data_IF_007001345097
#
_entry.id   IF_007001345097
#
_cell.length_a   1.000
_cell.length_b   1.000
_cell.length_c   1.000
_cell.angle_alpha   90.00
_cell.angle_beta   90.00
_cell.angle_gamma   90.00
#
_symmetry.space_group_name_H-M   'P 1'
#
loop_
_entity.id
_entity.type
_entity.pdbx_description
1 polymer ?
#
# COMPACT_ATOMS: atom_id res chain seq x y z
N UNK A 1 49.65 6.50 10.94
CA UNK A 1 48.62 7.65 12.08
C UNK A 1 47.60 8.13 11.41
N UNK A 2 46.53 8.07 11.52
CA UNK A 2 45.56 8.77 11.47
C UNK A 2 44.29 8.82 11.73
N UNK A 3 43.30 9.56 12.39
CA UNK A 3 43.15 9.93 14.01
C UNK A 3 41.26 9.26 14.32
N UNK A 4 41.03 8.33 14.76
CA UNK A 4 39.94 8.06 15.05
C UNK A 4 38.83 9.03 15.69
N UNK A 5 37.88 10.24 15.16
CA UNK A 5 36.74 10.76 15.57
C UNK A 5 36.04 10.00 16.83
N UNK A 6 36.08 10.08 18.04
CA UNK A 6 34.61 9.98 18.86
C UNK A 6 33.60 11.05 18.47
N UNK A 7 32.60 10.08 18.61
CA UNK A 7 31.29 10.88 18.57
C UNK A 7 30.75 10.96 19.72
N UNK A 8 30.82 12.00 20.59
CA UNK A 8 29.62 12.17 21.75
C UNK A 8 28.41 12.21 21.78
N UNK A 9 28.43 11.42 23.21
CA UNK A 9 26.64 11.42 23.55
C UNK A 9 26.42 12.56 24.07
N UNK A 10 25.24 12.68 23.29
CA UNK A 10 24.19 14.45 23.65
C UNK A 10 23.62 13.94 25.00
N UNK A 11 23.53 14.47 25.87
CA UNK A 11 22.62 14.46 27.21
C UNK A 11 21.36 15.27 26.47
N UNK A 12 19.98 15.48 26.32
CA UNK A 12 19.07 16.03 26.23
C UNK A 12 18.86 16.30 27.73
N UNK A 13 18.72 17.37 28.20
CA UNK A 13 18.16 18.06 29.65
C UNK A 13 16.99 18.58 29.27
N UNK A 14 15.98 17.86 29.96
CA UNK A 14 14.75 18.11 30.43
C UNK A 14 14.54 19.53 31.17
N UNK A 15 14.54 20.83 30.15
CA UNK A 15 13.74 22.48 31.39
C UNK A 15 12.24 21.94 30.72
N UNK A 16 11.99 22.23 32.04
CA UNK A 16 10.32 22.65 32.17
C UNK A 16 10.03 24.04 32.22
N UNK A 17 8.91 24.60 31.50
CA UNK A 17 8.01 25.48 31.46
C UNK A 17 6.69 24.96 31.76
N UNK A 18 6.53 25.90 32.89
CA UNK A 18 5.01 25.80 33.31
C UNK A 18 4.18 26.58 32.90
N UNK A 19 3.16 25.90 32.13
CA UNK A 19 1.70 26.38 32.06
C UNK A 19 0.78 26.36 32.93
N UNK A 20 0.55 27.47 33.38
CA UNK A 20 -0.74 27.81 34.86
C UNK A 20 -1.84 27.40 33.70
N UNK A 21 -2.98 27.07 33.78
CA UNK A 21 -4.34 26.99 32.99
C UNK A 21 -5.24 25.98 32.50
N UNK A 22 -5.40 25.26 33.54
CA UNK A 22 -6.50 23.50 33.78
C UNK A 22 -7.95 24.95 33.66
N UNK A 23 -8.79 24.69 33.21
CA UNK A 23 -10.61 24.34 33.62
C UNK A 23 -10.78 22.69 34.09
N UNK A 24 -11.42 22.61 35.28
CA UNK A 24 -11.66 21.34 35.65
C UNK A 24 -12.14 20.51 34.46
N UNK A 25 -11.28 19.04 34.37
CA UNK A 25 -12.07 17.93 33.78
C UNK A 25 -12.40 16.51 34.44
N UNK A 26 -13.36 16.14 34.42
CA UNK A 26 -13.87 14.94 35.44
C UNK A 26 -12.96 13.93 35.27
N UNK A 27 -13.14 13.37 36.39
CA UNK A 27 -12.55 12.35 36.82
C UNK A 27 -12.98 10.95 36.48
N UNK A 28 -13.41 10.76 35.48
CA UNK A 28 -13.76 9.85 34.69
C UNK A 28 -12.77 8.92 33.09
N UNK A 29 -11.98 9.92 32.77
CA UNK A 29 -11.49 9.62 31.64
C UNK A 29 -10.09 8.98 32.03
N UNK A 30 -9.17 9.33 33.44
CA UNK A 30 -8.20 8.42 33.24
C UNK A 30 -7.48 7.37 33.11
N UNK A 31 -8.30 5.97 33.40
CA UNK A 31 -8.58 4.82 33.58
C UNK A 31 -8.73 4.30 32.33
N UNK A 32 -8.67 4.92 31.58
CA UNK A 32 -8.56 4.15 29.97
C UNK A 32 -7.51 4.55 29.18
N UNK A 33 -6.41 5.88 29.11
CA UNK A 33 -5.59 5.80 28.68
C UNK A 33 -4.47 5.91 29.71
N UNK A 34 -4.47 5.48 30.76
CA UNK A 34 -3.65 4.41 30.74
C UNK A 34 -3.40 2.87 30.57
N UNK A 35 -4.43 2.15 30.45
CA UNK A 35 -4.84 0.49 29.83
C UNK A 35 -4.49 0.84 28.35
N UNK A 36 -3.97 2.39 27.29
CA UNK A 36 -3.91 1.71 26.09
C UNK A 36 -2.21 2.27 26.26
N UNK A 37 -1.74 2.91 27.42
CA UNK A 37 -0.47 3.55 27.38
C UNK A 37 0.53 2.28 27.60
N UNK A 38 0.00 1.56 28.79
CA UNK A 38 0.71 0.63 29.47
C UNK A 38 0.75 -1.04 28.34
N UNK A 39 0.30 -0.95 27.29
CA UNK A 39 0.04 -1.82 25.67
C UNK A 39 1.17 -1.49 24.80
N UNK A 40 1.60 -0.34 24.58
CA UNK A 40 2.51 0.39 23.83
C UNK A 40 3.93 0.58 24.33
N UNK A 41 4.09 0.09 25.54
CA UNK A 41 5.64 -0.34 26.56
C UNK A 41 6.43 -1.42 25.74
N UNK A 42 6.98 -1.34 24.73
CA UNK A 42 8.54 -2.07 23.60
C UNK A 42 7.85 -2.60 22.64
N UNK A 43 7.51 -1.41 21.98
CA UNK A 43 7.45 -1.86 20.15
C UNK A 43 9.34 -1.97 20.26
N UNK A 44 9.55 -3.14 19.98
CA UNK A 44 11.16 -3.32 19.66
C UNK A 44 11.56 -2.15 18.65
N UNK A 45 12.88 -1.62 19.05
CA UNK A 45 13.68 -0.73 18.26
C UNK A 45 13.83 -1.61 16.92
N UNK A 46 13.87 -0.34 15.71
CA UNK A 46 13.56 -0.73 14.23
C UNK A 46 14.78 -1.96 14.11
N UNK A 47 14.07 -3.06 14.09
CA UNK A 47 15.15 -4.31 13.86
C UNK A 47 15.05 -3.97 11.84
N UNK A 48 16.44 -4.37 11.45
CA UNK A 48 16.42 -4.43 10.09
C UNK A 48 15.47 -5.10 9.85
N UNK A 49 13.94 -4.73 9.65
CA UNK A 49 13.08 -5.29 8.73
C UNK A 49 13.76 -5.92 7.75
N UNK A 50 13.85 -7.48 7.11
CA UNK A 50 13.83 -7.99 5.70
C UNK A 50 12.29 -7.48 5.26
N UNK A 51 12.32 -6.46 4.32
CA UNK A 51 11.36 -5.72 3.66
C UNK A 51 10.28 -6.16 3.08
N UNK A 52 10.41 -7.35 3.44
CA UNK A 52 9.56 -8.72 2.05
C UNK A 52 8.81 -9.25 3.44
N UNK A 53 7.78 -8.94 3.44
CA UNK A 53 6.46 -9.76 4.73
C UNK A 53 6.81 -11.46 3.67
N UNK A 54 6.65 -11.98 4.61
CA UNK A 54 6.40 -13.83 4.37
C UNK A 54 4.91 -14.05 4.01
N UNK A 55 4.88 -15.00 3.43
CA UNK A 55 3.68 -15.35 2.48
C UNK A 55 2.64 -15.69 3.96
N UNK A 56 3.01 -16.49 5.00
CA UNK A 56 2.04 -16.32 5.92
C UNK A 56 1.51 -15.31 6.60
N UNK A 57 2.40 -14.62 7.00
CA UNK A 57 2.71 -13.16 7.74
C UNK A 57 1.40 -12.50 6.98
N UNK A 58 1.71 -12.14 5.68
CA UNK A 58 0.51 -11.67 4.32
C UNK A 58 -0.94 -12.40 4.74
N UNK A 59 -1.22 -14.14 4.40
CA UNK A 59 -2.48 -14.60 4.80
C UNK A 59 -2.50 -14.23 6.41
N UNK A 60 -2.01 -13.99 7.26
CA UNK A 60 -2.35 -13.61 8.60
C UNK A 60 -3.38 -12.54 8.74
N UNK A 61 -2.34 -11.55 7.86
CA UNK A 61 -2.60 -10.12 7.93
C UNK A 61 -4.25 -9.99 7.38
N UNK A 62 -4.36 -10.66 6.24
CA UNK A 62 -5.37 -10.52 5.37
C UNK A 62 -6.86 -11.23 6.27
N UNK A 63 -6.37 -12.39 6.95
CA UNK A 63 -7.47 -13.14 7.77
C UNK A 63 -7.81 -11.90 8.54
N UNK A 64 -7.22 -11.08 10.08
CA UNK A 64 -7.09 -10.50 10.23
C UNK A 64 -7.77 -9.12 10.10
N UNK A 65 -7.86 -8.88 8.89
CA UNK A 65 -8.59 -7.73 8.03
C UNK A 65 -10.21 -8.30 7.87
N UNK A 66 -9.59 -9.61 7.51
CA UNK A 66 -11.46 -10.25 6.93
C UNK A 66 -12.42 -10.31 8.55
N UNK A 67 -11.36 -10.85 9.59
CA UNK A 67 -12.37 -10.79 10.90
C UNK A 67 -13.04 -9.10 11.24
N UNK A 68 -11.85 -8.27 11.65
CA UNK A 68 -12.48 -6.84 11.59
C UNK A 68 -13.56 -6.63 10.49
N UNK A 69 -13.41 -6.81 9.38
CA UNK A 69 -14.35 -6.25 8.33
C UNK A 69 -16.17 -6.97 8.75
N UNK A 70 -15.82 -8.11 9.07
CA UNK A 70 -16.90 -8.71 9.56
C UNK A 70 -17.78 -8.46 10.38
N UNK A 71 -17.11 -8.16 11.67
CA UNK A 71 -17.36 -7.43 13.13
C UNK A 71 -17.92 -6.35 13.21
N UNK A 72 -16.82 -5.44 12.02
CA UNK A 72 -17.84 -4.27 11.51
C UNK A 72 -19.30 -4.05 10.96
N UNK A 73 -19.44 -4.95 9.87
CA UNK A 73 -20.70 -5.15 9.42
C UNK A 73 -21.91 -5.45 10.26
N UNK A 74 -21.33 -6.81 11.19
CA UNK A 74 -22.34 -7.05 12.33
C UNK A 74 -22.98 -6.19 13.90
N UNK A 75 -21.36 -5.20 14.11
CA UNK A 75 -22.07 -4.23 14.52
C UNK A 75 -22.77 -3.45 14.62
N UNK A 76 -22.52 -2.80 13.26
CA UNK A 76 -23.19 -1.78 12.72
C UNK A 76 -24.40 -1.62 11.65
N UNK A 77 -24.64 -3.30 11.13
CA UNK A 77 -25.81 -3.15 9.63
C UNK A 77 -27.17 -3.43 10.60
N UNK A 78 -27.09 -3.96 11.60
CA UNK A 78 -28.50 -3.39 12.12
C UNK A 78 -28.97 -1.80 13.02
N UNK A 79 -27.51 -0.88 12.75
CA UNK A 79 -27.81 0.11 13.31
C UNK A 79 -28.47 1.32 12.41
N UNK A 80 -28.80 1.98 11.38
CA UNK A 80 -28.93 2.30 10.59
C UNK A 80 -28.30 3.85 10.41
N UNK A 81 -26.72 3.69 10.87
CA UNK A 81 -25.83 4.11 10.83
C UNK A 81 -24.73 4.13 9.36
N UNK A 82 -24.67 5.39 9.02
CA UNK A 82 -23.25 5.22 7.56
C UNK A 82 -22.23 5.24 8.03
N UNK A 83 -21.37 3.82 7.67
CA UNK A 83 -19.92 3.90 7.99
C UNK A 83 -19.24 2.96 6.97
N UNK A 84 -17.93 3.47 7.00
CA UNK A 84 -16.91 2.97 6.26
C UNK A 84 -16.01 1.69 6.56
N UNK A 85 -16.32 1.12 5.57
CA UNK A 85 -15.01 -0.45 6.26
C UNK A 85 -13.33 -0.15 5.93
N UNK A 86 -12.54 -0.47 6.60
CA UNK A 86 -11.07 0.19 6.54
C UNK A 86 -11.10 0.04 5.21
N UNK A 87 -10.07 0.50 4.61
CA UNK A 87 -9.70 0.79 3.02
C UNK A 87 -8.36 -0.49 3.53
N UNK A 88 -7.99 -1.28 2.13
CA UNK A 88 -7.32 -2.47 2.27
C UNK A 88 -5.58 -1.49 2.21
N UNK A 89 -5.21 -2.09 3.10
CA UNK A 89 -3.54 -1.57 3.21
C UNK A 89 -2.57 -1.54 2.03
N UNK A 90 -2.39 -0.69 1.96
CA UNK A 90 -1.19 -0.52 0.69
C UNK A 90 -0.33 -1.65 1.05
N UNK A 91 0.20 -1.64 1.74
CA UNK A 91 1.78 -2.46 2.20
C UNK A 91 1.01 -4.00 2.04
N UNK A 92 -0.20 -4.81 1.91
CA UNK A 92 -0.52 -5.81 1.64
C UNK A 92 -0.56 -5.90 0.21
N UNK A 93 -1.48 -4.98 -0.26
CA UNK A 93 -1.61 -4.86 -2.00
C UNK A 93 0.06 -4.74 -2.60
N UNK A 94 0.83 -4.05 -1.87
CA UNK A 94 2.05 -4.34 -2.88
C UNK A 94 3.25 -5.36 -2.91
N UNK A 95 2.91 -5.99 -1.34
CA UNK A 95 3.84 -7.24 -1.11
C UNK A 95 2.72 -8.69 -1.31
N UNK A 96 1.78 -8.75 -2.56
CA UNK A 96 0.67 -9.27 -2.97
C UNK A 96 0.93 -9.15 -4.33
N UNK A 97 1.19 -8.11 -4.73
CA UNK A 97 1.68 -7.57 -6.22
C UNK A 97 2.70 -8.29 -6.47
N UNK A 98 4.02 -7.80 -5.68
CA UNK A 98 5.43 -8.29 -5.63
C UNK A 98 5.43 -9.82 -5.58
N UNK A 99 4.86 -10.24 -4.85
CA UNK A 99 4.61 -11.91 -4.96
C UNK A 99 4.39 -12.93 -6.15
N UNK A 100 3.38 -11.74 -6.84
CA UNK A 100 2.56 -12.66 -8.47
C UNK A 100 4.06 -12.77 -9.17
N UNK A 101 4.54 -10.81 -9.20
CA UNK A 101 5.49 -10.59 -10.44
C UNK A 101 6.65 -11.85 -10.07
N UNK A 102 7.05 -12.05 -8.60
CA UNK A 102 8.12 -13.04 -8.45
C UNK A 102 8.12 -14.31 -9.09
N UNK A 103 6.78 -14.84 -9.57
CA UNK A 103 6.51 -15.85 -10.39
C UNK A 103 7.11 -15.73 -12.00
N UNK A 104 7.64 -14.29 -12.25
CA UNK A 104 7.69 -14.21 -13.75
C UNK A 104 9.42 -13.73 -13.36
N UNK A 105 9.61 -13.12 -12.88
CA UNK A 105 10.39 -11.71 -12.41
C UNK A 105 10.87 -11.82 -10.65
N UNK A 106 12.02 -12.78 -10.54
CA UNK A 106 12.41 -12.99 -9.63
C UNK A 106 12.80 -11.51 -8.95
N UNK A 107 13.48 -10.75 -9.95
CA UNK A 107 14.11 -9.21 -9.66
C UNK A 107 13.30 -8.63 -8.66
N UNK A 108 12.08 -8.22 -9.20
CA UNK A 108 11.03 -7.46 -7.89
C UNK A 108 11.14 -7.19 -6.78
N UNK A 109 11.21 -6.22 -6.24
CA UNK A 109 11.54 -5.89 -4.72
C UNK A 109 10.98 -4.42 -4.04
N UNK A 110 10.29 -4.67 -2.89
CA UNK A 110 9.76 -3.24 -2.23
C UNK A 110 10.81 -2.22 -1.90
N UNK A 111 12.59 -2.75 -1.95
CA UNK A 111 13.10 -2.14 -1.38
C UNK A 111 14.05 -1.18 -2.50
N UNK A 112 13.24 -0.01 -2.91
CA UNK A 112 13.06 0.89 -3.43
C UNK A 112 12.80 2.76 -3.02
N UNK A 113 12.50 3.03 -3.96
CA UNK A 113 11.63 4.27 -3.83
C UNK A 113 10.83 4.30 -4.80
N UNK A 114 9.57 4.69 -3.81
CA UNK A 114 8.05 4.05 -4.71
C UNK A 114 7.46 2.99 -3.81
N UNK A 115 6.49 2.33 -4.62
CA UNK A 115 6.13 1.26 -4.35
C UNK A 115 6.65 -0.04 -4.83
N UNK A 116 7.39 -0.17 -5.84
CA UNK A 116 8.26 -1.52 -6.17
C UNK A 116 9.05 -1.22 -7.12
N UNK A 117 10.06 -2.14 -7.07
CA UNK A 117 10.68 -2.19 -8.31
C UNK A 117 11.78 -3.57 -9.15
N UNK A 118 11.32 -3.49 -10.48
CA UNK A 118 12.68 -4.76 -11.20
C UNK A 118 13.63 -4.73 -11.80
N UNK A 119 14.20 -5.34 -12.41
CA UNK A 119 15.26 -5.18 -13.05
C UNK A 119 14.78 -4.92 -14.53
N UNK A 120 13.28 -5.96 -14.97
CA UNK A 120 12.76 -6.10 -16.39
C UNK A 120 11.98 -5.16 -16.53
N UNK A 121 11.50 -4.33 -15.22
CA UNK A 121 10.38 -3.15 -15.72
C UNK A 121 10.39 -2.14 -15.05
N UNK A 122 11.57 -1.73 -14.39
CA UNK A 122 12.02 -1.04 -14.21
C UNK A 122 10.82 -0.35 -12.33
N UNK A 123 10.40 1.31 -12.59
CA UNK A 123 9.81 1.40 -11.24
C UNK A 123 8.63 0.95 -11.75
N UNK A 124 7.59 1.03 -10.54
CA UNK A 124 6.51 0.07 -10.70
C UNK A 124 5.34 1.12 -9.72
N UNK A 125 4.67 0.84 -10.21
CA UNK A 125 3.38 1.84 -9.10
C UNK A 125 2.78 1.02 -8.49
N UNK A 126 1.94 0.77 -7.50
CA UNK A 126 1.04 -0.17 -6.99
C UNK A 126 -0.15 0.67 -7.02
N UNK A 127 -1.56 0.16 -7.39
CA UNK A 127 -2.91 0.99 -7.17
C UNK A 127 -3.93 -0.39 -6.62
N UNK A 128 -4.17 -0.52 -5.45
CA UNK A 128 -5.46 -1.37 -5.22
C UNK A 128 -6.51 -0.95 -4.91
N UNK A 129 -7.96 -1.55 -5.48
CA UNK A 129 -8.80 -0.85 -5.27
C UNK A 129 -9.83 -2.40 -4.76
N UNK A 130 -11.18 -1.04 -3.20
CA UNK A 130 -12.00 -2.53 -2.97
C UNK A 130 -13.34 -1.85 -3.24
N UNK A 131 -13.61 -0.89 -3.92
CA UNK A 131 -14.78 -0.03 -4.00
C UNK A 131 -14.58 0.49 -5.80
N UNK A 132 -15.94 0.61 -5.77
CA UNK A 132 -16.39 1.80 -7.19
C UNK A 132 -15.21 3.10 -6.62
N UNK A 133 -14.77 3.56 -5.85
CA UNK A 133 -14.00 5.05 -5.70
C UNK A 133 -12.93 4.74 -6.50
N UNK A 134 -12.49 6.45 -6.47
CA UNK A 134 -11.66 6.75 -7.49
C UNK A 134 -10.11 6.60 -6.89
N UNK A 135 -9.17 6.09 -8.03
CA UNK A 135 -7.79 5.92 -7.42
C UNK A 135 -6.87 7.22 -7.38
N UNK A 136 -5.95 7.47 -7.03
CA UNK A 136 -5.44 8.67 -6.62
C UNK A 136 -4.33 8.50 -6.92
N UNK A 137 -3.62 9.60 -7.52
CA UNK A 137 -2.19 9.56 -8.81
C UNK A 137 -1.32 10.99 -8.13
N UNK A 138 -0.48 10.72 -7.44
CA UNK A 138 0.62 11.89 -7.49
C UNK A 138 1.34 12.55 -8.83
N UNK A 139 1.24 13.90 -8.55
CA UNK A 139 1.09 15.05 -9.53
C UNK A 139 2.91 14.74 -9.92
N UNK A 140 3.92 14.17 -8.97
CA UNK A 140 5.40 14.15 -9.68
C UNK A 140 5.49 12.66 -9.60
N UNK A 141 4.71 11.53 -9.16
CA UNK A 141 4.74 10.00 -8.98
C UNK A 141 5.24 9.85 -10.47
N UNK A 142 6.26 9.06 -10.37
CA UNK A 142 6.99 8.71 -11.75
C UNK A 142 6.94 6.72 -11.58
N UNK A 143 6.69 6.13 -12.95
CA UNK A 143 6.30 4.63 -13.44
C UNK A 143 6.88 4.30 -14.34
N UNK A 144 7.48 3.20 -14.65
CA UNK A 144 7.55 2.49 -15.90
C UNK A 144 6.31 1.69 -16.53
N UNK A 145 5.70 0.87 -15.26
CA UNK A 145 5.12 0.13 -15.63
C UNK A 145 3.68 0.91 -14.24
N UNK A 146 2.19 0.30 -14.49
CA UNK A 146 1.98 0.58 -13.01
C UNK A 146 0.18 -0.80 -13.05
N UNK A 147 0.78 -1.24 -11.60
CA UNK A 147 -0.23 -2.33 -11.64
C UNK A 147 -1.49 -2.25 -10.79
N UNK A 148 -2.63 -2.75 -11.32
CA UNK A 148 -4.12 -2.47 -10.34
C UNK A 148 -4.49 -3.78 -9.82
N UNK A 149 -4.34 -3.72 -8.72
CA UNK A 149 -5.21 -4.77 -8.10
C UNK A 149 -6.56 -4.23 -7.47
N UNK A 150 -7.22 -5.54 -8.34
CA UNK A 150 -8.66 -5.42 -8.09
C UNK A 150 -8.93 -6.43 -6.75
N UNK A 151 -9.39 -5.83 -6.03
CA UNK A 151 -9.40 -6.53 -4.86
C UNK A 151 -11.32 -6.23 -4.32
N UNK A 152 -12.21 -6.32 -4.76
CA UNK A 152 -13.80 -6.01 -4.45
C UNK A 152 -14.16 -6.86 -4.23
N UNK A 153 -13.56 -8.36 -4.70
CA UNK A 153 -14.33 -9.78 -4.04
C UNK A 153 -12.84 -10.01 -3.08
N UNK A 154 -12.08 -9.58 -2.42
CA UNK A 154 -11.52 -10.27 -1.43
C UNK A 154 -11.94 -10.55 -0.11
N UNK A 155 -13.01 -10.34 0.46
CA UNK A 155 -13.48 -10.90 1.31
C UNK A 155 -14.21 -12.54 0.18
N UNK A 156 -14.35 -12.61 -0.76
CA UNK A 156 -14.96 -14.17 -1.20
C UNK A 156 -13.24 -14.54 -1.66
N UNK A 157 -12.18 -14.06 -1.29
CA UNK A 157 -10.38 -15.06 -1.51
C UNK A 157 -10.63 -14.70 -3.21
N UNK A 158 -10.86 -13.32 -3.65
CA UNK A 158 -10.85 -13.69 -5.01
C UNK A 158 -9.88 -12.13 -5.58
N UNK A 159 -9.19 -12.09 -6.40
CA UNK A 159 -8.97 -11.12 -6.59
C UNK A 159 -8.08 -11.28 -8.54
N UNK A 160 -8.22 -10.06 -8.91
CA UNK A 160 -7.89 -9.95 -10.15
C UNK A 160 -6.10 -8.96 -10.09
N UNK A 161 -5.46 -9.12 -11.11
CA UNK A 161 -4.07 -7.72 -11.47
C UNK A 161 -3.90 -7.64 -12.74
N UNK A 162 -4.26 -6.41 -13.31
CA UNK A 162 -4.15 -5.92 -14.09
C UNK A 162 -2.59 -5.40 -14.01
N UNK A 163 -1.88 -5.75 -15.19
CA UNK A 163 -0.48 -5.08 -15.55
C UNK A 163 -1.10 -3.66 -16.82
N UNK A 164 -0.42 -2.73 -16.57
CA UNK A 164 -0.97 -1.55 -17.89
C UNK A 164 0.51 -1.14 -18.05
N UNK A 165 0.80 -1.98 -19.19
CA UNK A 165 2.09 -0.94 -19.78
C UNK A 165 2.38 0.43 -20.52
N UNK A 166 2.14 1.08 -19.46
CA UNK A 166 2.06 2.95 -19.75
C UNK A 166 3.13 3.63 -18.53
N UNK A 167 3.95 4.51 -18.96
CA UNK A 167 4.45 4.97 -18.32
C UNK A 167 3.67 6.57 -17.68
N UNK A 168 3.60 7.05 -16.69
CA UNK A 168 3.06 8.59 -16.42
C UNK A 168 3.04 9.13 -17.40
N UNK A 169 4.63 9.17 -18.11
CA UNK A 169 5.20 10.23 -18.99
C UNK A 169 5.02 9.64 -20.49
N UNK A 170 3.79 8.61 -20.40
CA UNK A 170 3.25 8.51 -22.02
C UNK A 170 2.71 9.51 -22.40
N UNK A 171 2.17 9.55 -23.46
CA UNK A 171 1.62 10.43 -24.51
C UNK A 171 -0.33 10.02 -24.05
N UNK A 172 -0.65 8.65 -23.96
CA UNK A 172 -1.36 7.85 -23.93
C UNK A 172 -2.02 8.20 -22.36
N UNK A 173 -0.96 8.02 -21.58
CA UNK A 173 -1.27 8.05 -20.17
C UNK A 173 -1.97 9.64 -19.41
N UNK A 174 -1.25 10.59 -20.24
CA UNK A 174 -1.09 12.14 -20.31
C UNK A 174 -2.65 12.95 -20.77
N UNK A 175 -2.56 12.11 -21.82
CA UNK A 175 -3.96 12.23 -21.98
C UNK A 175 -5.40 12.17 -21.73
N UNK A 176 -5.45 11.61 -20.89
CA UNK A 176 -6.37 10.22 -20.42
C UNK A 176 -7.00 11.19 -19.24
N UNK A 177 -8.40 11.43 -19.03
CA UNK A 177 -9.44 12.20 -18.78
C UNK A 177 -9.33 12.09 -17.77
N UNK A 178 -9.65 13.09 -16.68
CA UNK A 178 -9.47 13.30 -15.21
C UNK A 178 -11.57 13.38 -15.04
N UNK A 179 -11.46 14.34 -15.49
CA UNK A 179 -13.13 15.04 -15.91
C UNK A 179 -13.76 15.38 -17.84
N UNK A 180 -14.68 15.91 -17.81
CA UNK A 180 -14.76 16.56 -18.97
C UNK A 180 -14.08 18.12 -19.84
N UNK A 181 -13.49 17.89 -18.64
CA UNK A 181 -12.63 19.74 -18.89
C UNK A 181 -11.42 19.01 -18.84
N UNK A 182 -10.92 18.28 -18.12
CA UNK A 182 -8.91 18.02 -17.77
C UNK A 182 -8.81 16.96 -17.71
N UNK A 183 -7.80 16.55 -18.09
CA UNK A 183 -6.77 15.71 -18.57
C UNK A 183 -6.04 15.35 -17.58
N UNK A 184 -5.08 14.08 -17.20
CA UNK A 184 -4.03 13.73 -16.25
C UNK A 184 -3.20 14.81 -16.02
N UNK A 185 -2.55 15.02 -17.20
CA UNK A 185 -1.70 16.54 -17.40
C UNK A 185 -2.08 17.58 -16.86
N UNK A 186 -3.29 17.88 -16.94
CA UNK A 186 -3.87 19.32 -16.49
C UNK A 186 -3.99 19.38 -15.17
N UNK A 187 -4.46 17.96 -14.34
CA UNK A 187 -4.28 18.26 -13.00
C UNK A 187 -2.94 18.09 -12.64
N UNK A 188 -1.72 17.41 -13.13
CA UNK A 188 -0.85 17.47 -12.86
C UNK A 188 -0.02 18.67 -12.70
N UNK A 189 -0.50 19.55 -13.16
CA UNK A 189 0.62 20.68 -13.98
C UNK A 189 0.05 21.92 -13.23
N UNK A 190 -1.15 21.73 -12.21
CA UNK A 190 -1.75 22.58 -11.45
C UNK A 190 -1.34 22.03 -10.27
N UNK A 191 -0.52 21.01 -10.16
CA UNK A 191 -0.28 20.36 -8.53
C UNK A 191 -1.63 19.87 -7.57
N UNK A 192 -2.69 19.01 -8.85
CA UNK A 192 -3.57 18.70 -8.06
C UNK A 192 -2.98 17.33 -8.08
N UNK A 193 -3.70 16.58 -7.06
CA UNK A 193 -3.89 15.04 -7.23
C UNK A 193 -4.72 14.28 -8.02
N UNK A 194 -4.30 13.74 -9.64
CA UNK A 194 -5.22 13.20 -10.65
C UNK A 194 -6.06 11.88 -9.63
N UNK A 195 -7.15 12.23 -9.54
CA UNK A 195 -8.42 11.06 -8.94
C UNK A 195 -9.17 10.96 -9.72
N UNK A 196 -9.28 9.05 -10.85
CA UNK A 196 -9.99 8.82 -11.44
C UNK A 196 -10.66 7.02 -10.92
N UNK A 197 -11.77 6.98 -11.18
CA UNK A 197 -12.56 5.59 -11.10
C UNK A 197 -12.09 4.70 -11.93
N UNK A 198 -11.78 2.86 -11.34
CA UNK A 198 -11.43 2.23 -12.30
C UNK A 198 -12.31 2.15 -13.33
N UNK A 199 -13.79 2.01 -13.07
CA UNK A 199 -14.86 2.53 -14.45
C UNK A 199 -14.55 3.43 -15.67
N UNK A 200 -14.07 4.48 -14.96
CA UNK A 200 -13.50 5.23 -15.62
C UNK A 200 -12.15 5.02 -16.58
N UNK A 201 -11.24 5.34 -15.82
CA UNK A 201 -10.22 4.75 -16.02
C UNK A 201 -9.97 3.51 -17.30
N UNK A 202 -10.15 2.39 -17.05
CA UNK A 202 -10.00 1.64 -18.05
C UNK A 202 -10.27 0.94 -19.50
N UNK A 203 -11.80 2.04 -19.73
CA UNK A 203 -12.15 2.36 -21.29
C UNK A 203 -10.71 2.72 -21.68
N UNK A 204 -10.15 3.84 -21.15
CA UNK A 204 -9.32 4.49 -22.18
C UNK A 204 -7.92 4.09 -22.08
N UNK A 205 -7.71 2.95 -21.02
CA UNK A 205 -6.47 2.38 -21.31
C UNK A 205 -6.22 0.97 -22.02
N UNK A 206 -7.36 0.46 -22.18
CA UNK A 206 -7.79 -1.34 -22.17
C UNK A 206 -6.96 -1.86 -23.08
N UNK A 207 -6.36 -0.96 -23.98
CA UNK A 207 -5.39 -2.01 -25.50
C UNK A 207 -4.14 -1.77 -24.75
N UNK A 208 -3.51 -1.19 -23.87
CA UNK A 208 -2.82 -1.04 -22.95
C UNK A 208 -2.59 -2.40 -21.87
N UNK A 209 -3.68 -2.62 -21.36
CA UNK A 209 -4.24 -3.36 -20.32
C UNK A 209 -4.16 -4.82 -20.45
N UNK A 210 -2.87 -6.01 -19.53
CA UNK A 210 -3.12 -7.03 -19.71
C UNK A 210 -3.50 -7.88 -18.32
N UNK A 211 -4.76 -9.02 -18.39
CA UNK A 211 -4.42 -9.53 -17.01
C UNK A 211 -3.40 -10.18 -16.63
N UNK A 212 -2.84 -10.84 -15.78
CA UNK A 212 -1.62 -11.14 -15.33
C UNK A 212 -1.80 -11.92 -13.93
N UNK A 213 -2.98 -11.78 -13.35
CA UNK A 213 -3.27 -13.05 -12.26
C UNK A 213 -5.27 -12.59 -12.28
N UNK A 214 -6.00 -13.93 -12.05
CA UNK A 214 -6.97 -13.79 -11.37
C UNK A 214 -6.95 -15.71 -11.02
N UNK A 215 -7.33 -14.83 -9.85
CA UNK A 215 -7.45 -16.37 -8.86
C UNK A 215 -7.49 -15.75 -7.14
N UNK A 216 -7.39 -17.04 -6.27
CA UNK A 216 -7.60 -16.61 -4.70
C UNK A 216 -5.79 -16.30 -4.27
N UNK A 217 -5.79 -15.92 -2.75
CA UNK A 217 -4.40 -16.13 -2.59
C UNK A 217 -3.44 -16.90 -2.41
N UNK A 218 -3.75 -18.60 -2.42
CA UNK A 218 -3.76 -19.39 -2.60
C UNK A 218 -3.04 -19.51 -3.64
N UNK A 219 -3.26 -19.25 -4.96
CA UNK A 219 -2.91 -19.12 -6.23
C UNK A 219 -1.48 -18.47 -6.63
N UNK A 220 -1.38 -17.58 -5.13
CA UNK A 220 0.52 -16.74 -5.05
C UNK A 220 1.00 -17.86 -4.84
N UNK A 221 1.38 -18.66 -5.59
CA UNK A 221 2.90 -19.35 -5.45
C UNK A 221 3.89 -18.50 -4.90
N UNK A 222 4.76 -19.56 -3.83
CA UNK A 222 5.89 -19.55 -3.02
C UNK A 222 6.81 -19.38 -4.49
N UNK A 223 7.84 -18.33 -4.81
CA UNK A 223 8.88 -19.20 -5.71
C UNK A 223 9.44 -19.84 -5.21
N UNK A 224 9.40 -21.42 -5.42
CA UNK A 224 10.74 -22.13 -5.19
C UNK A 224 11.67 -22.17 -5.85
N UNK A 225 12.70 -21.34 -5.23
CA UNK A 225 14.02 -21.72 -5.52
C UNK A 225 14.65 -22.97 -6.60
N UNK A 226 14.01 -24.44 -6.59
CA UNK A 226 13.79 -25.41 -7.21
C UNK A 226 14.39 -25.25 -8.67
N UNK A 227 13.42 -24.46 -9.36
CA UNK A 227 13.14 -24.52 -11.02
C UNK A 227 13.87 -23.05 -12.12
N UNK A 228 15.00 -22.58 -11.15
CA UNK A 228 16.01 -21.77 -11.99
C UNK A 228 17.62 -23.24 -12.60
N UNK A 229 17.13 -23.76 -12.58
CA UNK A 229 18.78 -25.25 -11.98
C UNK A 229 18.21 -26.26 -13.66
N UNK A 230 17.04 -25.88 -14.16
CA UNK A 230 17.16 -26.20 -15.78
C UNK A 230 17.21 -25.70 -16.80
N UNK A 231 17.33 -24.36 -16.82
CA UNK A 231 17.45 -23.52 -18.08
C UNK A 231 18.85 -23.31 -18.20
N UNK A 232 19.61 -23.89 -18.01
CA UNK A 232 21.15 -23.55 -18.18
C UNK A 232 22.05 -24.46 -18.23
N UNK A 233 21.80 -25.51 -19.15
CA UNK A 233 22.78 -26.32 -20.43
C UNK A 233 22.60 -26.21 -21.64
#
# INVERSE_FOLDING_TARGET
>A
MATFKKLSTVSLLASGTAFQGLPHTNQHGKGHMERVASSLQTLPVKKNINNDMSMEDLKDTIDDLLVLTRRLKERFEHKNVQYRLPNFPDYISENMVMRIIQQTDNSCTRSCSGDLYSLLQGKIEVKCFTSVGPSSFGPKCEWDVIYFLDAMEWTNNHFVLYKINLKNSSEEWKKIKINKAESYTDQCDQKRRPRLAWSLLYPQIREHTEIVFDGSFEDITPTTMEEVSEQSI
#
